data_IF_454620233970
#
_entry.id   IF_454620233970
#
_cell.length_a   1.000
_cell.length_b   1.000
_cell.length_c   1.000
_cell.angle_alpha   90.00
_cell.angle_beta   90.00
_cell.angle_gamma   90.00
#
_symmetry.space_group_name_H-M   'P 1'
#
loop_
_entity.id
_entity.type
_entity.pdbx_description
1 polymer ?
#
# COMPACT_ATOMS: atom_id res chain seq x y z
N UNK A 1 -4.92 7.26 29.54
CA UNK A 1 -4.34 7.72 28.31
C UNK A 1 -5.63 7.59 27.38
N UNK A 2 -6.10 8.81 26.76
CA UNK A 2 -6.95 8.08 25.52
C UNK A 2 -6.50 7.84 24.48
N UNK A 3 -6.40 6.40 24.25
CA UNK A 3 -6.17 5.49 23.07
C UNK A 3 -7.36 6.22 22.03
N UNK A 4 -7.05 6.66 21.42
CA UNK A 4 -7.89 6.95 19.89
C UNK A 4 -8.19 5.56 19.32
N UNK A 5 -9.94 5.26 19.24
CA UNK A 5 -10.45 4.59 18.98
C UNK A 5 -9.82 3.90 17.74
N UNK A 6 -9.56 2.69 16.84
CA UNK A 6 -9.71 2.36 15.50
C UNK A 6 -10.17 3.19 14.80
N UNK A 7 -10.50 3.30 13.16
CA UNK A 7 -11.50 3.75 12.57
C UNK A 7 -12.59 2.39 12.62
N UNK A 8 -12.34 1.19 12.79
CA UNK A 8 -13.85 0.22 12.89
C UNK A 8 -14.26 0.67 13.89
N UNK A 9 -14.22 0.66 15.22
CA UNK A 9 -14.68 1.05 16.68
C UNK A 9 -15.21 2.74 16.58
N UNK A 10 -14.02 3.49 15.58
CA UNK A 10 -15.29 4.49 15.65
C UNK A 10 -16.64 4.85 14.74
N UNK A 11 -16.54 3.59 13.78
CA UNK A 11 -17.71 3.65 13.03
C UNK A 11 -18.58 2.89 13.55
N UNK A 12 -18.32 1.91 14.07
CA UNK A 12 -19.51 0.65 15.22
C UNK A 12 -19.60 1.53 16.08
N UNK A 13 -18.97 2.71 16.77
CA UNK A 13 -19.50 3.44 17.92
C UNK A 13 -19.72 2.25 18.98
N UNK A 14 -17.86 1.50 19.02
CA UNK A 14 -17.67 0.38 19.81
C UNK A 14 -16.70 0.69 20.86
N UNK A 15 -16.53 -0.06 21.66
CA UNK A 15 -15.21 0.46 22.41
C UNK A 15 -14.30 -0.46 22.04
N UNK A 16 -12.75 0.30 21.82
CA UNK A 16 -11.73 0.04 21.12
C UNK A 16 -10.90 -0.72 22.80
N UNK A 17 -10.57 -1.67 22.63
CA UNK A 17 -9.57 -2.70 23.48
C UNK A 17 -8.13 -2.61 22.87
N UNK A 18 -7.39 -3.05 24.08
CA UNK A 18 -6.01 -2.96 23.68
C UNK A 18 -5.91 -4.19 22.53
N UNK A 19 -6.90 -5.26 22.93
CA UNK A 19 -7.11 -6.53 22.19
C UNK A 19 -8.02 -6.79 21.05
N UNK A 20 -8.34 -5.33 20.42
CA UNK A 20 -9.33 -5.07 19.03
C UNK A 20 -8.54 -5.75 17.98
N UNK A 21 -9.51 -6.93 17.34
CA UNK A 21 -8.95 -7.31 16.29
C UNK A 21 -8.62 -6.61 14.80
N UNK A 22 -9.26 -5.24 14.74
CA UNK A 22 -9.67 -4.32 13.83
C UNK A 22 -8.44 -2.90 14.08
N UNK A 23 -7.58 -3.00 14.99
CA UNK A 23 -6.99 -1.73 15.29
C UNK A 23 -5.37 -1.78 14.76
N UNK A 24 -4.91 -3.21 14.52
CA UNK A 24 -3.90 -2.88 13.84
C UNK A 24 -4.12 -3.19 12.07
N UNK A 25 -5.36 -3.22 11.96
CA UNK A 25 -5.18 -3.22 10.53
C UNK A 25 -6.12 -2.10 9.98
N UNK A 26 -6.79 -1.66 10.68
CA UNK A 26 -7.75 0.11 10.46
C UNK A 26 -7.51 1.17 11.52
N UNK A 27 -6.31 1.79 11.65
CA UNK A 27 -5.37 2.53 12.22
C UNK A 27 -6.68 3.86 12.18
N UNK A 28 -6.49 4.77 13.43
CA UNK A 28 -7.79 5.99 12.94
C UNK A 28 -6.84 7.09 11.94
N UNK A 29 -5.86 6.54 11.65
CA UNK A 29 -4.89 7.47 10.40
C UNK A 29 -5.86 7.31 8.90
N UNK A 30 -6.27 5.85 8.70
CA UNK A 30 -6.69 5.75 7.96
C UNK A 30 -8.84 5.45 7.50
N UNK A 31 -9.35 6.80 7.86
CA UNK A 31 -10.91 6.33 7.69
C UNK A 31 -11.61 5.63 7.82
N UNK A 32 -11.73 6.33 5.92
CA UNK A 32 -12.13 5.82 4.91
C UNK A 32 -12.08 4.73 4.50
N UNK A 33 -10.67 3.79 5.11
CA UNK A 33 -10.51 2.46 4.39
C UNK A 33 -11.73 1.49 4.95
N UNK A 34 -11.50 1.48 6.59
CA UNK A 34 -13.04 1.13 7.39
C UNK A 34 -14.35 0.99 6.25
N UNK A 35 -14.63 2.67 6.19
CA UNK A 35 -15.65 3.01 5.81
C UNK A 35 -16.30 2.26 4.24
N UNK A 36 -15.12 2.36 3.29
CA UNK A 36 -15.51 1.07 2.29
C UNK A 36 -15.49 0.23 2.21
N UNK A 37 -14.98 -0.57 3.08
CA UNK A 37 -14.80 -1.70 3.44
C UNK A 37 -16.13 -2.40 4.40
N UNK A 38 -16.40 -1.85 5.24
CA UNK A 38 -17.38 -2.36 6.13
C UNK A 38 -18.53 -1.85 5.32
N UNK A 39 -18.90 -0.67 3.94
CA UNK A 39 -19.73 -0.71 2.98
C UNK A 39 -20.01 -1.84 2.48
N UNK A 40 -19.22 -2.41 1.69
CA UNK A 40 -19.23 -3.83 0.49
C UNK A 40 -19.23 -4.88 1.46
N UNK A 41 -18.52 -5.21 2.42
CA UNK A 41 -18.40 -6.64 2.85
C UNK A 41 -19.20 -6.32 4.83
N UNK A 42 -19.37 -5.66 5.12
CA UNK A 42 -19.95 -5.45 6.75
C UNK A 42 -18.77 -5.71 7.87
N UNK A 43 -18.88 -5.34 8.34
CA UNK A 43 -17.95 -5.41 10.15
C UNK A 43 -18.31 -6.75 10.40
N UNK A 44 -19.06 -7.73 10.33
CA UNK A 44 -19.37 -9.35 10.74
C UNK A 44 -17.94 -9.88 10.02
N UNK A 45 -18.38 -9.98 8.60
CA UNK A 45 -17.45 -10.59 7.62
C UNK A 45 -16.00 -10.26 7.86
N UNK A 46 -15.60 -9.12 8.03
CA UNK A 46 -13.84 -8.36 8.31
C UNK A 46 -13.62 -9.10 9.42
N UNK A 47 -14.61 -9.19 10.38
CA UNK A 47 -14.15 -9.58 11.69
C UNK A 47 -13.88 -11.08 11.58
N UNK A 48 -14.97 -12.21 10.79
CA UNK A 48 -14.41 -13.33 10.87
C UNK A 48 -13.14 -13.79 9.72
N UNK A 49 -12.81 -13.10 8.50
CA UNK A 49 -11.59 -12.77 7.86
C UNK A 49 -10.45 -12.80 9.36
N UNK A 50 -10.39 -11.41 9.96
CA UNK A 50 -9.50 -11.56 10.89
C UNK A 50 -9.49 -12.21 12.11
N UNK A 51 -10.22 -12.67 12.47
CA UNK A 51 -10.17 -14.08 13.70
C UNK A 51 -10.18 -14.94 13.30
N UNK A 52 -10.08 -15.29 11.82
CA UNK A 52 -9.51 -16.98 11.54
C UNK A 52 -8.16 -17.13 11.93
N UNK A 53 -8.20 -18.10 12.83
CA UNK A 53 -6.91 -18.62 13.55
C UNK A 53 -5.98 -19.50 12.27
N UNK A 54 -6.96 -19.92 11.09
CA UNK A 54 -6.07 -20.66 10.46
C UNK A 54 -5.18 -19.44 9.50
N UNK A 55 -5.63 -18.44 9.37
CA UNK A 55 -4.50 -17.37 8.74
C UNK A 55 -3.34 -17.02 9.20
N UNK A 56 -2.39 -16.69 8.83
CA UNK A 56 -1.24 -16.40 9.24
C UNK A 56 -1.47 -14.59 9.59
N UNK A 57 -0.37 -13.39 10.27
CA UNK A 57 -1.01 -12.20 10.21
C UNK A 57 -0.45 -11.92 9.53
N UNK A 58 0.15 -12.08 8.29
CA UNK A 58 0.62 -11.65 6.78
C UNK A 58 -0.59 -11.55 6.05
N UNK A 59 -1.09 -13.41 5.82
CA UNK A 59 -2.09 -13.55 5.11
C UNK A 59 -3.05 -12.63 5.76
N UNK A 60 -3.70 -12.10 7.10
CA UNK A 60 -4.80 -11.11 7.03
C UNK A 60 -4.91 -9.53 6.79
N UNK A 61 -3.42 -9.25 6.78
CA UNK A 61 -2.78 -8.44 6.26
C UNK A 61 -3.10 -7.87 4.56
N UNK A 62 -2.61 -9.01 4.19
CA UNK A 62 -3.31 -9.08 2.40
C UNK A 62 -4.87 -9.00 2.50
N UNK A 63 -5.86 -9.99 3.50
CA UNK A 63 -6.96 -10.02 3.06
C UNK A 63 -6.89 -8.22 3.52
N UNK A 64 -6.95 -7.97 4.14
CA UNK A 64 -7.18 -6.21 4.46
C UNK A 64 -6.79 -5.38 3.15
N UNK A 65 -5.79 -5.95 2.31
CA UNK A 65 -5.59 -4.81 1.24
C UNK A 65 -6.00 -5.07 0.44
N UNK A 66 -6.29 -6.65 0.24
CA UNK A 66 -7.43 -6.95 -0.89
C UNK A 66 -9.08 -6.48 -0.53
N UNK A 67 -9.55 -6.46 0.48
CA UNK A 67 -10.77 -6.02 0.68
C UNK A 67 -10.95 -4.76 0.41
N UNK A 68 -9.99 -4.27 1.40
CA UNK A 68 -10.33 -2.51 0.64
C UNK A 68 -9.91 -2.12 -0.42
N UNK A 69 -9.14 -3.01 -1.50
CA UNK A 69 -9.07 -2.74 -3.14
C UNK A 69 -10.15 -2.85 -3.93
N UNK A 70 -11.16 -4.32 -3.45
CA UNK A 70 -12.14 -4.93 -3.99
C UNK A 70 -13.57 -3.23 -3.47
N UNK A 71 -13.33 -3.38 -2.05
CA UNK A 71 -14.49 -2.29 -1.99
C UNK A 71 -14.29 -0.63 -2.55
N UNK A 72 -12.79 0.06 -2.84
CA UNK A 72 -13.25 0.60 -3.63
C UNK A 72 -13.72 0.82 -5.17
N UNK A 73 -12.79 -0.51 -5.67
CA UNK A 73 -13.28 -0.66 -6.70
C UNK A 73 -15.16 -1.06 -7.13
N UNK A 74 -15.62 -1.30 -6.05
CA UNK A 74 -16.77 -1.54 -6.16
C UNK A 74 -17.64 -0.52 -6.04
N UNK A 75 -17.10 0.83 -5.22
CA UNK A 75 -17.70 2.06 -5.14
C UNK A 75 -17.65 2.65 -6.12
N UNK A 76 -16.66 2.93 -6.91
CA UNK A 76 -16.65 3.35 -8.74
C UNK A 76 -17.06 2.97 -9.53
N UNK A 77 -16.93 1.64 -9.54
CA UNK A 77 -17.78 0.54 -10.59
C UNK A 77 -19.26 -0.04 -9.75
N UNK A 78 -20.28 0.08 -9.35
CA UNK A 78 -21.25 -0.64 -8.49
C UNK A 78 -21.57 -2.08 -9.48
N UNK A 79 -21.73 -2.26 -11.13
CA UNK A 79 -21.78 -2.96 -11.26
C UNK A 79 -20.77 -4.30 -11.59
N UNK A 80 -19.87 -4.12 -11.82
CA UNK A 80 -18.81 -4.56 -12.51
C UNK A 80 -17.73 -4.80 -11.27
N UNK A 81 -17.01 -3.67 -10.47
CA UNK A 81 -15.99 -3.78 -9.58
C UNK A 81 -14.70 -3.96 -10.15
N UNK A 82 -13.66 -4.73 -9.33
CA UNK A 82 -12.58 -4.86 -9.84
C UNK A 82 -12.60 -6.11 -11.45
N UNK A 83 -13.91 -6.62 -11.56
CA UNK A 83 -13.81 -7.34 -12.94
C UNK A 83 -13.97 -6.54 -13.64
N UNK A 84 -14.47 -5.44 -14.00
CA UNK A 84 -14.32 -4.54 -15.36
C UNK A 84 -13.11 -4.04 -15.50
N UNK A 85 -12.19 -3.46 -14.54
CA UNK A 85 -10.51 -3.82 -14.85
C UNK A 85 -9.55 -4.60 -15.05
N UNK A 86 -9.99 -5.93 -14.74
CA UNK A 86 -9.49 -7.02 -14.83
C UNK A 86 -9.82 -7.51 -16.42
N UNK A 87 -11.08 -7.26 -16.88
CA UNK A 87 -11.54 -7.33 -18.65
C UNK A 87 -10.84 -6.09 -19.50
N UNK A 88 -10.43 -5.06 -18.95
CA UNK A 88 -10.27 -3.93 -19.56
C UNK A 88 -8.56 -4.39 -19.88
N UNK A 89 -8.12 -5.00 -18.64
CA UNK A 89 -6.52 -5.28 -18.77
C UNK A 89 -6.67 -6.85 -20.23
N UNK A 90 -7.73 -6.92 -20.23
CA UNK A 90 -7.38 -8.54 -21.09
C UNK A 90 -7.34 -7.95 -22.44
N UNK A 91 -8.74 -6.92 -22.46
CA UNK A 91 -8.74 -6.43 -23.63
C UNK A 91 -7.32 -5.74 -24.32
N UNK A 92 -6.74 -5.00 -23.39
CA UNK A 92 -5.24 -3.71 -24.21
C UNK A 92 -4.48 -5.08 -24.25
N UNK A 93 -4.14 -6.52 -23.02
CA UNK A 93 -2.95 -7.62 -23.52
C UNK A 93 -3.38 -8.00 -25.14
N UNK A 94 -4.78 -8.24 -25.34
CA UNK A 94 -4.90 -9.16 -26.26
C UNK A 94 -4.91 -8.50 -27.68
N UNK A 95 -5.22 -6.85 -27.41
CA UNK A 95 -5.07 -5.62 -28.61
C UNK A 95 -3.42 -5.68 -28.77
N UNK A 96 -3.09 -5.26 -27.86
CA UNK A 96 -1.53 -5.68 -27.96
C UNK A 96 -0.67 -7.05 -28.68
N UNK A 97 -1.11 -7.98 -28.18
CA UNK A 97 -0.87 -9.27 -29.03
C UNK A 97 -1.30 -9.25 -30.48
N UNK A 98 -2.03 -8.54 -31.18
CA UNK A 98 -2.91 -8.57 -32.40
C UNK A 98 -1.65 -7.60 -32.96
N UNK A 99 -1.69 -6.45 -32.82
CA UNK A 99 -0.65 -5.83 -32.88
C UNK A 99 0.70 -6.27 -33.38
N UNK A 100 1.55 -7.15 -32.34
CA UNK A 100 2.25 -7.52 -32.44
C UNK A 100 2.82 -8.56 -33.31
N UNK A 101 1.64 -9.20 -33.53
CA UNK A 101 1.55 -10.69 -34.84
C UNK A 101 1.12 -9.40 -36.06
N UNK A 102 0.00 -8.49 -36.28
CA UNK A 102 0.45 -8.04 -37.37
C UNK A 102 2.05 -7.13 -37.78
N UNK A 103 2.45 -6.40 -36.80
CA UNK A 103 3.66 -5.66 -37.09
C UNK A 103 4.86 -6.87 -37.39
N UNK A 104 4.59 -7.99 -36.98
CA UNK A 104 5.20 -9.20 -37.51
C UNK A 104 5.01 -9.53 -38.93
N UNK A 105 3.73 -9.78 -38.95
CA UNK A 105 3.15 -10.31 -40.66
C UNK A 105 3.72 -9.63 -41.50
N UNK A 106 3.57 -8.02 -41.13
CA UNK A 106 4.11 -6.97 -42.22
C UNK A 106 6.33 -7.13 -42.31
N UNK A 107 6.60 -7.38 -41.88
CA UNK A 107 7.89 -7.68 -41.53
C UNK A 107 8.35 -8.82 -42.88
N UNK A 108 7.51 -9.66 -42.43
CA UNK A 108 8.22 -10.87 -43.49
C UNK A 108 7.36 -10.90 -44.57
N UNK A 109 6.17 -9.75 -44.77
CA UNK A 109 6.05 -9.54 -46.13
C UNK A 109 6.70 -8.39 -46.66
N UNK A 110 8.05 -7.45 -46.50
CA UNK A 110 8.52 -6.63 -46.82
C UNK A 110 10.22 -7.17 -46.42
N UNK A 111 10.31 -8.00 -45.74
CA UNK A 111 11.84 -8.08 -45.37
C UNK A 111 12.37 -9.75 -45.49
N UNK A 112 11.34 -10.65 -45.78
CA UNK A 112 11.46 -11.86 -45.55
C UNK A 112 11.67 -12.56 -43.88
N UNK A 113 11.04 -13.57 -43.97
CA UNK A 113 10.80 -14.29 -42.34
C UNK A 113 12.31 -14.28 -41.63
N UNK A 114 13.63 -13.98 -42.36
CA UNK A 114 14.84 -14.10 -41.65
C UNK A 114 14.76 -12.96 -40.58
N UNK A 115 14.08 -11.61 -41.14
CA UNK A 115 14.46 -10.23 -40.46
C UNK A 115 13.36 -10.61 -39.21
N UNK A 116 12.39 -11.11 -39.29
CA UNK A 116 11.61 -11.11 -37.95
C UNK A 116 12.00 -11.66 -36.88
N UNK A 117 12.18 -10.09 -35.60
CA UNK A 117 12.44 -10.29 -34.35
C UNK A 117 11.85 -11.53 -33.64
N UNK A 118 12.53 -12.75 -32.88
CA UNK A 118 12.43 -13.42 -31.75
C UNK A 118 12.36 -12.69 -30.65
N UNK A 119 10.97 -12.57 -30.17
CA UNK A 119 10.21 -12.32 -29.07
C UNK A 119 9.96 -13.69 -28.66
N UNK A 120 11.35 -14.45 -27.82
CA UNK A 120 10.82 -15.31 -26.69
C UNK A 120 10.20 -14.44 -25.42
N UNK A 121 9.16 -15.28 -24.95
CA UNK A 121 8.54 -14.72 -23.19
C UNK A 121 9.59 -14.32 -22.80
N UNK A 122 9.72 -12.68 -22.69
CA UNK A 122 10.63 -11.84 -21.62
C UNK A 122 10.15 -12.76 -20.52
N UNK A 123 11.06 -13.39 -19.53
CA UNK A 123 10.88 -13.76 -18.06
C UNK A 123 10.08 -12.70 -17.47
N UNK A 124 8.71 -13.26 -17.34
CA UNK A 124 8.67 -11.81 -15.56
C UNK A 124 9.59 -11.46 -14.86
N UNK A 125 9.45 -10.00 -14.59
CA UNK A 125 10.68 -9.28 -14.32
C UNK A 125 10.65 -10.06 -12.90
N UNK A 126 12.11 -10.33 -12.25
CA UNK A 126 11.65 -10.99 -10.66
C UNK A 126 11.08 -9.68 -9.57
N UNK A 127 11.22 -8.69 -9.97
CA UNK A 127 11.00 -7.33 -9.35
C UNK A 127 8.94 -7.26 -9.37
N UNK A 128 8.46 -7.84 -10.22
CA UNK A 128 7.19 -8.29 -10.72
C UNK A 128 6.09 -9.24 -9.48
N UNK A 129 7.06 -10.28 -9.10
CA UNK A 129 6.88 -11.09 -7.96
C UNK A 129 7.27 -10.48 -6.65
N UNK A 130 8.61 -10.06 -6.36
CA UNK A 130 9.26 -9.59 -5.24
C UNK A 130 8.13 -7.87 -4.89
N UNK A 131 7.39 -7.26 -6.22
CA UNK A 131 6.70 -6.42 -5.41
C UNK A 131 5.46 -6.25 -4.35
N UNK A 132 4.54 -7.69 -4.45
CA UNK A 132 4.24 -8.27 -3.86
C UNK A 132 4.51 -8.17 -2.32
N UNK A 133 5.27 -8.88 -2.06
CA UNK A 133 6.16 -8.71 -0.72
C UNK A 133 6.89 -7.44 -0.54
N UNK A 134 7.53 -6.36 -1.25
CA UNK A 134 8.19 -5.63 -1.17
C UNK A 134 7.70 -3.56 -0.63
N UNK A 135 6.44 -3.84 -0.92
CA UNK A 135 5.67 -2.82 -0.49
C UNK A 135 5.49 -2.54 1.25
N UNK A 136 6.23 -3.24 1.86
CA UNK A 136 6.43 -3.57 2.53
C UNK A 136 7.85 -3.45 3.72
N UNK A 137 8.10 -2.74 2.99
CA UNK A 137 9.66 -2.41 3.31
C UNK A 137 10.60 -1.11 4.12
N UNK A 138 9.99 -0.42 2.86
CA UNK A 138 10.27 1.33 3.36
C UNK A 138 9.17 2.64 3.46
N UNK A 139 8.55 2.33 4.68
CA UNK A 139 8.15 3.50 5.10
C UNK A 139 8.22 3.66 7.33
N UNK A 140 9.68 3.56 7.02
CA UNK A 140 9.99 3.40 8.38
C UNK A 140 11.02 4.08 8.24
N UNK A 141 12.04 4.84 7.92
CA UNK A 141 13.34 6.31 8.21
C UNK A 141 12.87 7.26 7.41
N UNK A 142 12.44 8.37 8.37
CA UNK A 142 12.90 9.59 8.64
C UNK A 142 11.84 10.29 9.78
N UNK A 143 12.24 10.37 10.98
CA UNK A 143 13.19 11.27 11.72
C UNK A 143 13.86 10.96 12.86
N UNK A 144 15.16 10.51 12.85
CA UNK A 144 15.55 10.79 14.54
C UNK A 144 17.16 11.06 14.43
N UNK A 145 17.60 12.08 14.11
CA UNK A 145 19.13 12.45 14.72
C UNK A 145 19.46 13.29 15.22
N UNK A 146 19.33 12.99 16.37
CA UNK A 146 19.68 14.52 17.33
C UNK A 146 21.76 14.29 17.20
N UNK A 147 21.67 15.99 17.17
CA UNK A 147 23.27 15.97 17.34
C UNK A 147 23.21 17.04 18.47
N UNK A 148 23.86 16.49 20.19
CA UNK A 148 24.36 17.06 20.84
C UNK A 148 25.75 17.33 20.78
N UNK A 149 26.11 18.24 20.35
CA UNK A 149 27.74 19.42 20.65
C UNK A 149 27.59 20.23 21.94
N UNK A 150 28.16 19.73 22.77
CA UNK A 150 28.81 20.45 23.73
C UNK A 150 29.90 21.20 23.60
N UNK A 151 30.35 22.80 22.97
CA UNK A 151 31.45 23.30 22.25
C UNK A 151 32.08 23.39 24.18
N UNK A 152 33.47 23.42 24.44
CA UNK A 152 34.42 23.30 25.65
C UNK A 152 34.84 24.91 25.36
N UNK A 153 35.55 24.80 27.23
CA UNK A 153 35.69 26.11 27.18
C UNK A 153 36.85 26.83 27.07
N UNK A 154 36.99 28.10 26.60
CA UNK A 154 37.95 28.93 27.11
C UNK A 154 38.04 30.65 26.94
N UNK A 155 38.59 31.42 27.71
CA UNK A 155 38.81 32.40 28.47
C UNK A 155 38.68 33.49 28.23
N UNK A 156 38.37 34.60 28.25
CA UNK A 156 38.63 36.19 27.86
C UNK A 156 37.77 37.24 29.42
N UNK A 157 38.98 37.74 30.07
CA UNK A 157 38.20 38.59 31.36
C UNK A 157 38.16 40.02 30.88
N UNK A 158 38.22 40.83 32.11
CA UNK A 158 37.79 42.38 32.54
C UNK A 158 36.97 42.86 32.16
N UNK A 159 36.22 44.00 32.79
CA UNK A 159 37.01 44.10 34.02
C UNK A 159 35.50 45.42 34.62
N UNK A 160 35.43 45.82 36.22
CA UNK A 160 34.76 47.14 36.75
C UNK A 160 33.54 47.09 36.32
N UNK A 161 32.20 47.71 37.08
CA UNK A 161 32.88 48.79 38.43
C UNK A 161 31.34 48.93 38.97
N UNK A 162 31.48 48.97 40.50
CA UNK A 162 30.20 50.01 41.56
C UNK A 162 28.69 50.32 40.76
N UNK A 163 27.63 50.46 41.74
CA UNK A 163 28.16 50.63 43.70
C UNK A 163 26.26 50.73 44.16
N UNK A 164 26.13 50.27 44.84
CA UNK A 164 24.84 50.18 46.34
C UNK A 164 24.26 52.11 46.29
N UNK A 165 23.00 52.24 46.42
CA UNK A 165 22.48 51.31 48.07
C UNK A 165 21.60 50.37 48.35
#
# INVERSE_FOLDING_TARGET
MASNPCSACKVLKSVCTGECVFALYFPSTEPEKFDRVHRIFGAENVYKILSNETFSPLQREYAVKALSYEAEARIQDPVTGCVGMSLAYEKILNNLKEQIVSAKNEIVATMGSDKVPEYNDIPMPDDFLMTQNQQMGDNHRADEASTSATPPASSGGTNDTQQTP
#
